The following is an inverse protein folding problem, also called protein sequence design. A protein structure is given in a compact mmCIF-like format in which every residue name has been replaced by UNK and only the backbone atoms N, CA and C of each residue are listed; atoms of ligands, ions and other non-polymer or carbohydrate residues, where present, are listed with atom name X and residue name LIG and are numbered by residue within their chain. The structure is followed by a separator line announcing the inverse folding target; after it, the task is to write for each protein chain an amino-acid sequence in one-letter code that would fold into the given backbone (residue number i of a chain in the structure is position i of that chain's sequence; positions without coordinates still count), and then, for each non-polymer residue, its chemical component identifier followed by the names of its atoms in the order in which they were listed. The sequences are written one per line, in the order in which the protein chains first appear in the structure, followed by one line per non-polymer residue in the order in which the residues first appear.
data_IF_689909520818
#
_entry.id   IF_689909520818
#
_cell.length_a   1.000
_cell.length_b   1.000
_cell.length_c   1.000
_cell.angle_alpha   90.00
_cell.angle_beta   90.00
_cell.angle_gamma   90.00
#
_symmetry.space_group_name_H-M   'P 1'
#
loop_
_entity.id
_entity.type
_entity.pdbx_description
1 polymer ?
#
# COMPACT_ATOMS: atom_id res chain seq x y z
N UNK A 1 -23.19 -17.85 3.65
CA UNK A 1 -23.60 -16.16 4.13
C UNK A 1 -22.38 -15.12 4.06
N UNK A 2 -22.53 -15.06 5.18
CA UNK A 2 -21.08 -14.32 5.66
C UNK A 2 -19.89 -14.25 5.08
N UNK A 3 -19.21 -15.29 4.88
CA UNK A 3 -18.17 -14.60 3.89
C UNK A 3 -18.03 -14.87 2.84
N UNK A 4 -19.63 -14.54 1.80
CA UNK A 4 -19.26 -13.38 0.51
C UNK A 4 -19.69 -12.30 1.27
N UNK A 5 -20.42 -11.80 2.12
CA UNK A 5 -20.24 -10.48 2.39
C UNK A 5 -19.00 -9.87 2.70
N UNK A 6 -17.48 -10.31 3.34
CA UNK A 6 -16.69 -10.51 3.85
C UNK A 6 -15.92 -10.17 3.15
N UNK A 7 -15.56 -11.33 1.62
CA UNK A 7 -14.87 -10.69 0.42
C UNK A 7 -16.00 -9.74 -0.33
N UNK A 8 -16.74 -9.62 -0.56
CA UNK A 8 -17.15 -8.43 -0.90
C UNK A 8 -17.08 -7.02 -0.50
N UNK A 9 -17.03 -7.31 1.09
CA UNK A 9 -16.03 -5.90 1.81
C UNK A 9 -14.60 -5.42 1.39
N UNK A 10 -13.75 -6.95 1.14
CA UNK A 10 -12.73 -6.44 1.10
C UNK A 10 -12.22 -5.86 -0.64
N UNK A 11 -13.07 -6.73 -1.61
CA UNK A 11 -13.00 -6.18 -2.81
C UNK A 11 -13.61 -4.47 -2.75
N UNK A 12 -14.53 -4.00 -2.07
CA UNK A 12 -14.88 -2.63 -2.25
C UNK A 12 -13.89 -1.88 -1.54
N UNK A 13 -13.14 -2.27 -0.41
CA UNK A 13 -11.88 -1.67 0.28
C UNK A 13 -10.77 -1.39 -1.00
N UNK A 14 -10.90 -3.07 -1.54
CA UNK A 14 -9.06 -2.96 -3.10
C UNK A 14 -9.68 -1.71 -3.65
N UNK A 15 -11.11 -1.59 -4.03
CA UNK A 15 -11.30 -1.11 -5.38
C UNK A 15 -11.16 0.61 -4.68
N UNK A 16 -11.46 0.48 -3.83
CA UNK A 16 -11.58 2.47 -3.00
C UNK A 16 -9.80 2.74 -3.15
N UNK A 17 -9.23 1.84 -2.86
CA UNK A 17 -7.66 2.22 -2.27
C UNK A 17 -6.71 2.01 -3.61
N UNK A 18 -7.22 1.63 -4.40
CA UNK A 18 -6.79 1.47 -6.23
C UNK A 18 -7.18 2.84 -6.94
N UNK A 19 -8.19 3.08 -6.53
CA UNK A 19 -8.82 4.81 -7.22
C UNK A 19 -7.92 5.83 -6.54
N UNK A 20 -7.98 5.72 -5.38
CA UNK A 20 -7.52 6.76 -4.72
C UNK A 20 -5.50 7.37 -4.40
N UNK A 21 -5.22 5.87 -4.78
CA UNK A 21 -3.81 5.52 -4.97
C UNK A 21 -3.10 6.28 -6.65
N UNK A 22 -4.35 5.43 -7.52
CA UNK A 22 -3.67 5.76 -8.79
C UNK A 22 -4.31 7.54 -8.89
N UNK A 23 -5.40 7.88 -8.68
CA UNK A 23 -5.30 9.57 -8.95
C UNK A 23 -4.20 10.51 -7.83
N UNK A 24 -3.44 9.80 -7.19
CA UNK A 24 -2.26 10.09 -6.98
C UNK A 24 -1.09 10.09 -7.83
N UNK A 25 -1.05 9.04 -8.24
CA UNK A 25 0.23 8.84 -9.30
C UNK A 25 -0.01 10.04 -10.83
N UNK A 26 -1.59 9.38 -11.35
CA UNK A 26 -1.50 10.36 -11.94
C UNK A 26 -1.33 11.86 -12.07
N UNK A 27 -1.54 12.37 -10.83
CA UNK A 27 -1.27 14.28 -10.83
C UNK A 27 0.12 14.19 -10.87
N UNK A 28 0.56 13.27 -10.25
CA UNK A 28 2.21 13.52 -10.13
C UNK A 28 3.21 13.28 -11.58
N UNK A 29 2.22 12.14 -12.01
CA UNK A 29 3.00 11.90 -13.64
C UNK A 29 2.25 13.16 -14.71
N UNK A 30 0.98 13.45 -14.22
CA UNK A 30 0.83 14.99 -15.35
C UNK A 30 0.94 16.13 -14.64
N UNK A 31 1.91 16.46 -13.33
CA UNK A 31 1.57 18.02 -12.79
C UNK A 31 1.96 19.07 -13.16
N UNK A 32 3.12 19.00 -14.79
CA UNK A 32 3.56 19.56 -15.66
C UNK A 32 2.11 20.23 -16.54
N UNK A 33 1.09 19.29 -16.81
CA UNK A 33 0.09 19.75 -17.60
C UNK A 33 -0.78 20.68 -17.12
N UNK A 34 -0.88 20.68 -15.38
CA UNK A 34 -1.63 21.60 -14.36
C UNK A 34 -1.24 23.04 -14.29
N UNK A 35 -1.95 23.78 -13.90
CA UNK A 35 -1.52 24.86 -12.87
C UNK A 35 -1.24 24.71 -11.42
N UNK A 36 -0.30 25.23 -10.96
CA UNK A 36 0.33 24.99 -9.34
C UNK A 36 -0.75 25.00 -8.77
N UNK A 37 -1.57 25.80 -8.82
CA UNK A 37 -3.31 26.06 -7.64
C UNK A 37 -3.83 25.30 -7.82
N UNK A 38 -4.31 24.54 -9.28
CA UNK A 38 -5.20 23.28 -9.23
C UNK A 38 -4.59 21.93 -9.30
N UNK A 39 -3.14 21.84 -8.93
CA UNK A 39 -2.32 20.43 -9.15
C UNK A 39 -2.76 20.12 -7.25
N UNK A 40 -2.54 21.87 -6.46
CA UNK A 40 -2.29 21.63 -5.11
C UNK A 40 -3.87 21.07 -4.61
N UNK A 41 -4.93 22.07 -5.14
CA UNK A 41 -6.06 21.78 -4.52
C UNK A 41 -6.48 20.35 -4.54
N UNK A 42 -6.39 20.11 -5.99
CA UNK A 42 -6.54 18.18 -6.04
C UNK A 42 -5.75 17.25 -5.77
N UNK A 43 -4.59 17.26 -5.20
CA UNK A 43 -4.17 16.81 -4.18
C UNK A 43 -3.89 16.67 -2.96
N UNK A 44 -4.58 17.72 -2.36
CA UNK A 44 -4.83 17.89 -0.97
C UNK A 44 -6.57 17.41 -1.02
N UNK A 45 -7.56 17.23 -2.10
CA UNK A 45 -8.67 16.81 -1.42
C UNK A 45 -8.26 15.01 -1.48
N UNK A 46 -7.48 14.59 -2.99
CA UNK A 46 -7.57 13.59 -2.82
C UNK A 46 -6.66 12.86 -1.27
N UNK A 47 -5.93 13.44 -1.30
CA UNK A 47 -5.28 13.04 0.48
C UNK A 47 -6.74 13.18 2.14
N UNK A 48 -6.99 14.21 1.35
CA UNK A 48 -8.05 13.96 2.44
C UNK A 48 -9.17 13.04 2.63
N UNK A 49 -9.54 12.43 1.08
CA UNK A 49 -10.18 11.30 0.84
C UNK A 49 -9.16 10.11 1.54
N UNK A 50 -8.35 10.40 1.04
CA UNK A 50 -7.44 8.89 1.82
C UNK A 50 -7.57 8.78 3.41
N UNK A 51 -7.46 9.90 3.80
CA UNK A 51 -7.02 10.12 5.97
C UNK A 51 -9.17 9.70 6.16
N UNK A 52 -10.02 10.33 5.02
CA UNK A 52 -11.30 9.65 5.69
C UNK A 52 -11.42 8.34 5.45
N UNK A 53 -10.90 7.49 4.50
CA UNK A 53 -10.74 6.20 3.95
C UNK A 53 -9.82 5.34 5.19
N UNK A 54 -8.98 5.99 5.40
CA UNK A 54 -8.06 5.17 6.70
C UNK A 54 -9.22 5.33 7.93
N UNK A 55 -9.60 6.41 8.16
CA UNK A 55 -10.34 6.45 9.53
C UNK A 55 -11.62 5.76 9.19
N UNK A 56 -12.29 5.11 8.16
CA UNK A 56 -13.53 4.36 8.25
C UNK A 56 -12.99 2.78 8.42
N UNK A 57 -11.37 2.25 7.55
CA UNK A 57 -11.11 1.22 7.77
C UNK A 57 -10.75 0.98 9.60
N UNK A 58 -10.23 1.91 10.04
CA UNK A 58 -10.46 2.20 11.29
C UNK A 58 -11.66 1.53 12.26
N UNK A 59 -12.28 2.13 11.90
CA UNK A 59 -14.17 1.84 12.71
C UNK A 59 -14.41 0.42 12.32
N UNK A 60 -13.98 0.39 11.13
CA UNK A 60 -14.00 -1.41 10.50
C UNK A 60 -13.29 -2.59 11.36
N UNK A 61 -12.67 -2.05 11.44
CA UNK A 61 -11.71 -2.97 12.22
C UNK A 61 -11.68 -3.23 13.56
N UNK A 62 -12.60 -2.29 14.08
CA UNK A 62 -12.83 -2.57 15.67
C UNK A 62 -14.06 -3.24 15.77
N UNK A 63 -14.91 -3.37 15.00
CA UNK A 63 -16.40 -3.93 14.83
C UNK A 63 -16.02 -5.33 14.32
N UNK A 64 -14.77 -5.96 13.84
CA UNK A 64 -14.65 -7.34 12.91
C UNK A 64 -13.06 -7.75 13.25
N UNK A 65 -13.24 -8.26 14.66
CA UNK A 65 -12.25 -8.60 15.10
C UNK A 65 -11.13 -9.77 13.80
N UNK A 66 -11.71 -10.55 13.09
CA UNK A 66 -11.58 -11.56 11.93
C UNK A 66 -11.01 -10.49 11.12
N UNK A 67 -10.84 -9.15 10.73
CA UNK A 67 -10.32 -8.52 9.93
C UNK A 67 -9.54 -7.45 10.11
N UNK A 68 -9.20 -7.38 11.30
CA UNK A 68 -8.40 -6.19 11.72
C UNK A 68 -6.92 -6.33 11.48
N UNK A 69 -6.23 -7.59 10.88
CA UNK A 69 -5.01 -7.81 10.84
C UNK A 69 -5.33 -7.29 8.91
N UNK A 70 -6.48 -7.81 8.20
CA UNK A 70 -6.16 -7.34 6.80
C UNK A 70 -6.36 -5.49 6.81
N UNK A 71 -7.37 -4.75 8.07
CA UNK A 71 -7.67 -3.57 7.70
C UNK A 71 -6.40 -2.45 8.51
N UNK A 72 -5.66 -3.22 9.37
CA UNK A 72 -4.59 -2.75 9.74
C UNK A 72 -3.59 -2.70 8.89
N UNK A 73 -3.26 -3.61 8.28
CA UNK A 73 -2.27 -3.67 7.09
C UNK A 73 -2.60 -2.76 5.88
N UNK A 74 -3.92 -2.79 5.26
CA UNK A 74 -4.25 -1.33 4.29
C UNK A 74 -4.08 0.02 4.80
N UNK A 75 -4.34 0.02 6.16
CA UNK A 75 -4.00 1.47 6.83
C UNK A 75 -2.67 1.82 6.79
N UNK A 76 -1.90 0.91 6.96
CA UNK A 76 -0.30 1.20 7.23
C UNK A 76 0.46 1.44 5.58
N UNK A 77 -0.45 0.71 4.92
CA UNK A 77 -0.25 1.04 3.54
C UNK A 77 -0.50 2.28 3.01
N UNK A 78 -1.61 3.13 2.88
CA UNK A 78 -2.49 4.35 2.92
C UNK A 78 -1.55 5.38 3.50
N UNK A 79 -1.05 5.09 4.93
CA UNK A 79 -0.16 5.93 5.85
C UNK A 79 1.58 6.28 5.00
N UNK A 80 1.95 5.25 4.33
CA UNK A 80 3.22 4.91 3.74
C UNK A 80 2.53 5.62 2.14
N UNK A 81 1.56 5.51 1.47
CA UNK A 81 1.26 6.76 0.93
C UNK A 81 1.12 8.05 0.99
N UNK A 82 0.45 8.46 2.05
CA UNK A 82 0.20 9.51 2.25
C UNK A 82 2.04 10.42 2.57
N UNK A 83 2.73 9.53 3.30
CA UNK A 83 4.07 9.69 3.30
C UNK A 83 4.98 9.99 2.08
N UNK A 84 4.58 9.74 0.98
CA UNK A 84 4.96 9.34 -0.24
C UNK A 84 6.25 8.77 -0.18
N UNK A 85 5.86 7.28 0.44
CA UNK A 85 6.34 6.72 0.62
C UNK A 85 6.03 5.38 -0.76
N UNK A 86 5.27 4.91 -0.78
CA UNK A 86 4.70 4.17 -2.08
C UNK A 86 3.51 4.91 -2.61
N UNK A 87 3.49 4.69 -4.08
CA UNK A 87 2.49 5.37 -4.94
C UNK A 87 2.09 4.15 -5.54
N UNK A 88 2.39 2.98 -5.52
CA UNK A 88 1.70 1.75 -5.80
C UNK A 88 0.36 1.21 -5.02
N UNK A 89 -0.58 1.20 -5.66
CA UNK A 89 -1.99 0.13 -5.22
C UNK A 89 -1.54 -0.62 -4.93
N UNK A 90 -0.93 -1.86 -5.81
CA UNK A 90 -0.36 -3.26 -6.01
C UNK A 90 0.69 -3.65 -4.24
N UNK A 91 1.30 -2.37 -4.24
CA UNK A 91 2.44 -2.99 -3.06
C UNK A 91 1.86 -2.89 -2.20
N UNK A 92 0.80 -1.58 -1.69
CA UNK A 92 0.02 -1.89 -0.24
C UNK A 92 -0.99 -3.62 -0.44
N UNK A 93 -1.81 -3.61 -1.19
CA UNK A 93 -2.32 -4.86 -1.85
C UNK A 93 -1.40 -6.17 -1.41
N UNK A 94 -0.04 -6.53 -1.45
CA UNK A 94 0.60 -7.22 -1.62
C UNK A 94 0.70 -7.41 0.13
N UNK A 95 1.09 -5.66 0.51
CA UNK A 95 0.94 -6.08 2.34
C UNK A 95 -0.08 -6.81 2.82
N UNK A 96 -1.44 -6.19 2.58
CA UNK A 96 -3.10 -6.65 3.02
C UNK A 96 -2.85 -8.38 2.81
N UNK A 97 -2.96 -8.61 1.91
CA UNK A 97 -2.96 -9.80 1.66
C UNK A 97 -1.69 -11.27 2.44
N UNK A 98 -0.32 -10.51 3.02
CA UNK A 98 0.47 -10.81 3.40
C UNK A 98 1.24 -11.84 2.60
N UNK A 99 1.23 -11.24 1.28
CA UNK A 99 2.05 -12.53 0.13
C UNK A 99 3.50 -11.87 -0.21
N UNK A 100 4.34 -12.13 0.64
CA UNK A 100 5.85 -11.36 0.68
C UNK A 100 6.42 -12.47 -0.39
N UNK A 101 6.09 -13.20 -1.13
CA UNK A 101 6.87 -14.37 -2.11
C UNK A 101 6.04 -13.34 -3.35
N UNK A 102 5.25 -13.20 -3.55
CA UNK A 102 4.59 -12.27 -4.54
C UNK A 102 5.32 -10.95 -4.92
N UNK A 103 6.01 -10.17 -3.89
CA UNK A 103 6.86 -9.18 -4.25
C UNK A 103 7.86 -9.99 -4.30
N UNK A 104 8.43 -10.82 -3.69
CA UNK A 104 10.10 -10.81 -4.44
C UNK A 104 10.20 -11.47 -5.50
N UNK A 105 9.10 -12.19 -6.49
CA UNK A 105 8.38 -12.41 -7.57
C UNK A 105 8.56 -11.66 -8.51
N UNK A 106 7.93 -10.41 -8.40
CA UNK A 106 8.01 -9.55 -9.07
C UNK A 106 9.11 -8.45 -8.87
N UNK A 107 10.23 -8.52 -7.86
CA UNK A 107 11.18 -7.79 -7.50
C UNK A 107 12.26 -8.46 -9.13
N UNK A 108 12.07 -9.67 -8.96
CA UNK A 108 12.81 -10.43 -9.58
C UNK A 108 12.38 -10.71 -11.34
N UNK A 109 11.22 -10.24 -11.52
CA UNK A 109 10.48 -9.75 -12.42
C UNK A 109 11.23 -8.75 -13.21
N UNK A 110 10.97 -7.68 -12.37
CA UNK A 110 11.02 -6.10 -12.56
C UNK A 110 12.89 -6.03 -12.96
N UNK A 111 14.06 -7.39 -12.08
CA UNK A 111 15.41 -7.03 -12.57
C UNK A 111 15.33 -7.35 -13.53
N UNK A 112 14.86 -9.11 -14.38
CA UNK A 112 14.72 -9.48 -15.49
C UNK A 112 14.53 -8.58 -16.87
N UNK A 113 13.65 -7.77 -16.71
CA UNK A 113 12.98 -7.10 -17.50
C UNK A 113 13.60 -5.41 -17.85
N UNK A 114 14.26 -5.41 -16.88
CA UNK A 114 15.63 -4.28 -16.76
C UNK A 114 16.59 -5.52 -17.55
N UNK A 115 17.21 -6.41 -17.38
CA UNK A 115 18.19 -6.73 -18.06
C UNK A 115 17.90 -7.27 -19.60
N UNK A 116 16.90 -7.37 -19.63
CA UNK A 116 16.24 -7.76 -21.10
C UNK A 116 16.18 -6.34 -21.57
N UNK A 117 16.33 -5.17 -21.38
CA UNK A 117 15.39 -3.77 -22.04
C UNK A 117 14.38 -3.77 -22.49
N UNK A 118 13.26 -4.44 -21.72
CA UNK A 118 11.81 -4.60 -21.53
C UNK A 118 11.15 -3.44 -21.21
N UNK A 119 12.15 -2.74 -19.79
CA UNK A 119 11.80 -1.39 -18.85
C UNK A 119 13.48 -0.71 -19.08
N UNK A 120 12.43 0.67 -18.77
CA UNK A 120 13.92 1.83 -19.04
C UNK A 120 14.39 1.65 -17.70
N UNK A 121 15.50 2.27 -17.48
CA UNK A 121 16.65 1.80 -16.18
C UNK A 121 15.69 2.63 -14.88
N UNK A 122 15.40 4.04 -15.59
CA UNK A 122 14.77 5.08 -14.87
C UNK A 122 13.47 3.91 -14.25
N UNK A 123 12.36 3.64 -15.02
CA UNK A 123 11.43 3.18 -14.54
C UNK A 123 11.81 1.64 -13.32
N UNK A 124 12.60 0.92 -14.04
CA UNK A 124 13.04 -0.08 -13.12
C UNK A 124 13.50 0.00 -12.27
N UNK A 125 14.42 1.16 -11.42
CA UNK A 125 15.23 1.95 -10.31
C UNK A 125 13.58 2.11 -9.59
N UNK A 126 12.79 2.99 -9.90
CA UNK A 126 11.75 3.45 -9.24
C UNK A 126 10.76 2.51 -8.74
N UNK A 127 10.58 1.37 -9.47
CA UNK A 127 9.70 0.31 -9.22
C UNK A 127 10.78 -0.24 -7.84
N UNK A 128 11.97 -0.62 -8.34
CA UNK A 128 12.96 -1.57 -7.64
C UNK A 128 13.02 -1.15 -5.94
N UNK A 129 13.02 0.08 -5.73
CA UNK A 129 13.16 1.16 -4.84
C UNK A 129 11.80 0.82 -3.77
N UNK A 130 10.81 1.41 -4.46
CA UNK A 130 9.29 0.78 -3.92
C UNK A 130 9.48 -0.56 -3.29
N UNK A 131 9.83 -1.20 -4.08
CA UNK A 131 9.73 -2.55 -3.54
C UNK A 131 10.68 -3.33 -2.59
N UNK A 132 11.81 -2.70 -2.41
CA UNK A 132 12.92 -3.24 -1.44
C UNK A 132 12.77 -2.11 -0.01
N UNK A 133 11.82 -1.12 -0.23
CA UNK A 133 11.51 -0.30 0.98
C UNK A 133 10.43 -0.96 1.54
N UNK A 134 9.59 -1.68 0.86
CA UNK A 134 8.72 -2.36 1.44
C UNK A 134 8.83 -3.70 2.24
N UNK A 135 9.89 -4.17 1.32
CA UNK A 135 10.32 -5.70 2.06
C UNK A 135 11.12 -5.27 3.58
N UNK A 136 11.80 -4.53 3.35
CA UNK A 136 13.07 -3.66 4.40
C UNK A 136 11.41 -3.58 5.59
N UNK A 137 10.35 -2.61 5.10
CA UNK A 137 9.63 -2.25 6.35
C UNK A 137 8.85 -3.38 6.65
N UNK A 138 8.60 -4.60 6.40
CA UNK A 138 7.79 -5.88 6.23
C UNK A 138 8.57 -6.47 7.37
N UNK A 139 10.23 -6.51 6.97
CA UNK A 139 10.99 -7.20 7.93
C UNK A 139 11.28 -6.81 9.58
N UNK A 140 11.11 -5.34 9.29
CA UNK A 140 11.16 -4.26 10.76
C UNK A 140 10.12 -4.83 11.06
N UNK A 141 8.69 -4.80 10.95
CA UNK A 141 7.71 -5.02 11.62
C UNK A 141 7.46 -6.62 12.07
N UNK A 142 8.31 -7.48 11.26
CA UNK A 142 8.08 -8.96 11.62
C UNK A 142 9.12 -9.13 12.95
N UNK A 143 10.22 -8.26 12.77
CA UNK A 143 11.49 -8.23 14.18
C UNK A 143 10.70 -7.56 15.20
N UNK A 144 9.93 -6.32 15.37
CA UNK A 144 9.51 -5.98 16.52
C UNK A 144 7.95 -6.69 17.08
N UNK A 145 7.02 -7.42 15.99
CA UNK A 145 6.67 -8.47 16.57
C UNK A 145 7.00 -9.70 17.39
N UNK A 146 7.89 -10.15 16.92
CA UNK A 146 9.05 -11.41 17.76
C UNK A 146 9.46 -10.77 18.68
N UNK A 147 9.96 -9.41 19.08
CA UNK A 147 10.72 -9.01 20.03
C UNK A 147 9.42 -8.85 21.02
N UNK A 148 8.12 -8.57 20.83
CA UNK A 148 6.99 -8.21 21.80
C UNK A 148 6.59 -9.79 22.21
N UNK A 149 6.36 -10.63 21.52
CA UNK A 149 6.43 -11.80 21.67
C UNK A 149 7.14 -12.63 22.80
N UNK A 150 8.17 -12.91 22.31
CA UNK A 150 9.24 -12.70 23.59
C UNK A 150 9.03 -12.18 24.69
N UNK A 151 9.15 -11.02 24.78
CA UNK A 151 8.84 -10.35 26.04
C UNK A 151 7.67 -11.11 27.10
N UNK A 152 6.62 -11.26 26.21
CA UNK A 152 5.10 -12.09 26.88
C UNK A 152 5.51 -12.99 27.18
N UNK A 153 6.24 -14.23 26.99
CA UNK A 153 6.78 -15.14 26.93
C UNK A 153 7.48 -15.35 28.11
N UNK A 154 8.23 -14.51 28.76
CA UNK A 154 9.06 -14.26 30.09
C UNK A 154 8.56 -13.95 31.35
N UNK A 155 7.09 -13.45 31.06
CA UNK A 155 6.24 -13.97 32.17
C UNK A 155 5.59 -15.02 32.90
#
# INVERSE_FOLDING_TARGET
MALKQTEKLKENVEEQLERLVKQLEDLEKYREDFEPEEYQETKTETIEQMKEFQSSLAKLAAGDLSLTDYFTAIQLGIQAALNEVFRTPEIILMFAKKQPEQLRLKLAQIQRDLKLGKLSSQAAHTQQACFSKFIYFNKSKSKLLALAENSLSLQ
#
